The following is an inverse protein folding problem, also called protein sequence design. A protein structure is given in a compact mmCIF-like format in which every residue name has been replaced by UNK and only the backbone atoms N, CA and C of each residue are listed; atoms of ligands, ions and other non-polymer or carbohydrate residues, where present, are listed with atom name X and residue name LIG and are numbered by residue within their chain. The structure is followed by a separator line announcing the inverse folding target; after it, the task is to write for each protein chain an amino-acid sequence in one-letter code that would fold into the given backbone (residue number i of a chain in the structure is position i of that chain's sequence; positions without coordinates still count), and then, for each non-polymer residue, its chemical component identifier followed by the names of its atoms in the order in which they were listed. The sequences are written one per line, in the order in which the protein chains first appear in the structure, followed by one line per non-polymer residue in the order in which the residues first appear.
data_IF_717666011989
#
_entry.id   IF_717666011989
#
_cell.length_a   1.000
_cell.length_b   1.000
_cell.length_c   1.000
_cell.angle_alpha   90.00
_cell.angle_beta   90.00
_cell.angle_gamma   90.00
#
_symmetry.space_group_name_H-M   'P 1'
#
loop_
_entity.id
_entity.type
_entity.pdbx_description
1 polymer ?
#
# COMPACT_ATOMS: atom_id res chain seq x y z
N UNK A 1 -8.78 19.65 -49.02
CA UNK A 1 -9.01 18.56 -49.72
C UNK A 1 -10.80 18.10 -49.84
N UNK A 2 -10.33 17.20 -51.24
CA UNK A 2 -11.98 16.34 -51.06
C UNK A 2 -11.87 15.07 -50.33
N UNK A 3 -13.19 14.73 -49.63
CA UNK A 3 -13.21 13.75 -48.67
C UNK A 3 -12.78 12.02 -49.57
N UNK A 4 -13.15 12.26 -50.40
CA UNK A 4 -12.21 11.42 -51.44
C UNK A 4 -11.00 11.04 -51.40
N UNK A 5 -10.16 11.76 -51.47
CA UNK A 5 -8.80 12.32 -51.87
C UNK A 5 -8.11 12.27 -50.38
N UNK A 6 -8.97 12.36 -49.52
CA UNK A 6 -8.13 11.99 -48.26
C UNK A 6 -8.22 11.10 -47.46
N UNK A 7 -9.22 10.17 -48.00
CA UNK A 7 -9.79 9.00 -48.15
C UNK A 7 -8.45 7.98 -48.66
N UNK A 8 -8.67 8.57 -49.75
CA UNK A 8 -7.23 7.75 -50.85
C UNK A 8 -6.12 7.54 -50.48
N UNK A 9 -5.58 9.02 -50.06
CA UNK A 9 -4.43 8.90 -49.43
C UNK A 9 -3.74 8.69 -47.85
N UNK A 10 -4.88 7.93 -47.26
CA UNK A 10 -4.49 7.48 -45.95
C UNK A 10 -4.96 6.32 -45.68
N UNK A 11 -6.10 5.23 -46.61
CA UNK A 11 -6.37 4.31 -46.27
C UNK A 11 -5.63 3.28 -46.26
N UNK A 12 -4.92 3.29 -47.24
CA UNK A 12 -4.17 1.96 -46.49
C UNK A 12 -2.77 2.17 -45.48
N UNK A 13 -2.44 3.60 -45.00
CA UNK A 13 -1.95 3.49 -43.44
C UNK A 13 -2.76 3.18 -42.33
N UNK A 14 -4.47 3.67 -42.73
CA UNK A 14 -5.19 2.84 -41.71
C UNK A 14 -5.59 1.51 -41.20
N UNK A 15 -5.26 0.75 -42.69
CA UNK A 15 -5.38 -0.37 -42.54
C UNK A 15 -3.99 -1.09 -42.40
N UNK A 16 -2.74 -0.43 -42.02
CA UNK A 16 -1.82 -0.88 -41.76
C UNK A 16 -1.56 -0.92 -40.01
N UNK A 17 -2.80 -0.26 -39.67
CA UNK A 17 -2.77 0.41 -38.09
C UNK A 17 -3.83 -0.93 -37.96
N UNK A 18 -4.89 -1.11 -38.42
CA UNK A 18 -5.81 -2.03 -37.68
C UNK A 18 -5.15 -3.65 -38.25
N UNK A 19 -3.79 -3.72 -38.95
CA UNK A 19 -3.34 -4.85 -38.91
C UNK A 19 -2.54 -4.96 -38.05
N UNK A 20 -1.61 -3.92 -37.46
CA UNK A 20 -0.39 -4.42 -36.63
C UNK A 20 -1.40 -3.81 -35.14
N UNK A 21 -2.13 -3.68 -35.04
CA UNK A 21 -2.89 -3.58 -33.48
C UNK A 21 -3.46 -5.19 -34.01
N UNK A 22 -3.83 -5.97 -34.81
CA UNK A 22 -4.72 -7.03 -34.45
C UNK A 22 -3.09 -8.48 -33.84
N UNK A 23 -2.06 -8.15 -34.34
CA UNK A 23 -0.46 -8.92 -34.22
C UNK A 23 0.05 -8.51 -32.97
N UNK A 24 -0.96 -7.62 -32.18
CA UNK A 24 -0.22 -7.60 -30.87
C UNK A 24 1.82 -7.49 -30.65
N UNK A 25 1.73 -6.43 -31.69
CA UNK A 25 2.94 -6.00 -31.85
C UNK A 25 3.61 -4.49 -30.36
N UNK A 26 4.25 -4.73 -30.21
CA UNK A 26 5.01 -3.25 -29.30
C UNK A 26 3.93 -2.12 -28.80
N UNK A 27 3.62 -1.87 -27.46
CA UNK A 27 2.80 -0.84 -26.80
C UNK A 27 3.27 0.58 -27.22
N UNK A 28 4.49 1.09 -27.73
CA UNK A 28 4.98 2.14 -27.99
C UNK A 28 4.61 2.32 -29.44
N UNK A 29 4.82 1.56 -30.15
CA UNK A 29 3.99 1.92 -31.56
C UNK A 29 2.67 2.00 -31.95
N UNK A 30 1.91 1.32 -30.60
CA UNK A 30 0.51 1.03 -30.92
C UNK A 30 0.09 2.70 -30.47
N UNK A 31 1.13 3.14 -29.27
CA UNK A 31 1.04 4.58 -28.99
C UNK A 31 1.27 6.08 -30.23
N UNK A 32 2.60 5.49 -30.96
CA UNK A 32 2.93 6.56 -32.24
C UNK A 32 1.43 6.37 -33.25
N UNK A 33 0.92 4.86 -33.24
CA UNK A 33 0.15 5.04 -34.35
C UNK A 33 -1.48 5.84 -34.07
N UNK A 34 -1.68 6.01 -32.65
CA UNK A 34 -2.92 6.19 -31.96
C UNK A 34 -2.75 7.91 -32.06
N UNK A 35 -1.54 8.33 -31.45
CA UNK A 35 -1.33 9.69 -32.34
C UNK A 35 -1.69 10.20 -33.23
N UNK A 36 -1.02 9.64 -34.46
CA UNK A 36 -1.59 10.14 -36.04
C UNK A 36 -3.01 9.46 -36.35
N UNK A 37 -3.28 8.61 -35.72
CA UNK A 37 -4.93 8.59 -35.80
C UNK A 37 -5.77 9.31 -35.36
N UNK A 38 -5.31 10.03 -33.89
CA UNK A 38 -6.06 10.84 -33.22
C UNK A 38 -6.26 12.96 -34.43
N UNK A 39 -4.70 13.02 -34.74
CA UNK A 39 -4.81 13.83 -36.10
C UNK A 39 -5.99 13.79 -37.27
N UNK A 40 -5.92 12.54 -37.93
CA UNK A 40 -6.37 11.96 -38.83
C UNK A 40 -8.05 11.75 -38.40
N UNK A 41 -8.40 12.06 -37.08
CA UNK A 41 -9.76 12.18 -37.01
C UNK A 41 -10.29 13.36 -36.70
N UNK A 42 -9.63 14.05 -36.03
CA UNK A 42 -9.42 15.76 -35.65
C UNK A 42 -9.85 16.32 -36.88
N UNK A 43 -8.87 16.30 -37.76
CA UNK A 43 -9.33 16.35 -39.54
C UNK A 43 -10.81 16.44 -40.14
N UNK A 44 -10.34 14.81 -39.89
CA UNK A 44 -11.64 14.19 -40.64
C UNK A 44 -13.18 14.81 -40.20
N UNK A 45 -13.26 15.27 -38.65
CA UNK A 45 -14.34 15.86 -37.72
C UNK A 45 -14.40 16.71 -38.00
N UNK A 46 -13.23 17.66 -38.70
CA UNK A 46 -13.73 19.27 -39.03
C UNK A 46 -14.19 19.50 -40.17
N UNK A 47 -13.47 18.67 -41.06
CA UNK A 47 -14.19 18.79 -42.40
C UNK A 47 -15.58 18.09 -42.83
N UNK A 48 -15.34 16.68 -42.54
CA UNK A 48 -16.22 15.32 -43.01
C UNK A 48 -17.51 15.15 -41.95
N UNK A 49 -17.70 16.60 -41.06
CA UNK A 49 -18.44 15.96 -39.70
C UNK A 49 -19.22 14.20 -39.65
N UNK A 50 -20.45 14.37 -40.41
CA UNK A 50 -21.24 13.48 -40.69
C UNK A 50 -20.95 12.49 -41.91
N UNK A 51 -19.63 12.08 -42.28
CA UNK A 51 -18.85 11.17 -43.14
C UNK A 51 -18.84 9.80 -42.48
N UNK A 52 -18.77 8.49 -43.64
CA UNK A 52 -18.35 7.42 -42.98
C UNK A 52 -17.05 7.00 -42.85
N UNK A 53 -16.21 8.38 -42.98
CA UNK A 53 -15.11 8.26 -42.89
C UNK A 53 -14.29 8.31 -41.61
N UNK A 54 -15.28 9.65 -40.87
CA UNK A 54 -15.03 10.66 -39.89
C UNK A 54 -15.72 9.36 -38.67
N UNK A 55 -16.71 7.72 -38.81
CA UNK A 55 -17.15 7.09 -37.99
C UNK A 55 -16.27 5.87 -38.24
N UNK A 56 -15.48 5.41 -39.25
CA UNK A 56 -14.24 4.72 -39.33
C UNK A 56 -13.40 5.14 -38.20
N UNK A 57 -12.81 5.81 -38.62
CA UNK A 57 -11.54 6.58 -37.77
C UNK A 57 -12.10 6.48 -36.19
N UNK A 58 -13.27 7.13 -35.52
CA UNK A 58 -13.89 7.27 -34.92
C UNK A 58 -13.58 5.93 -34.37
N UNK A 59 -14.15 4.72 -34.68
CA UNK A 59 -14.17 3.61 -34.15
C UNK A 59 -12.93 2.91 -33.92
N UNK A 60 -11.84 3.05 -34.87
CA UNK A 60 -10.32 2.47 -35.02
C UNK A 60 -10.06 3.28 -33.64
N UNK A 61 -10.07 5.02 -33.44
CA UNK A 61 -9.43 5.52 -32.51
C UNK A 61 -9.64 5.30 -30.98
N UNK A 62 -10.79 4.29 -31.17
CA UNK A 62 -12.02 3.87 -29.87
C UNK A 62 -10.93 2.81 -29.34
N UNK A 63 -10.88 1.80 -30.61
CA UNK A 63 -10.31 0.43 -29.93
C UNK A 63 -8.61 0.43 -29.71
N UNK A 64 -7.79 1.25 -30.37
CA UNK A 64 -6.96 2.08 -29.67
C UNK A 64 -6.62 2.21 -28.83
N UNK A 65 -7.15 3.38 -28.23
CA UNK A 65 -7.73 3.71 -26.63
C UNK A 65 -7.75 2.83 -25.80
N UNK A 66 -8.73 1.43 -26.42
CA UNK A 66 -8.90 0.42 -24.94
C UNK A 66 -7.70 -0.56 -25.30
N UNK A 67 -6.77 -0.39 -26.17
CA UNK A 67 -5.84 -1.41 -26.40
C UNK A 67 -4.73 -1.11 -25.68
N UNK A 68 -3.85 0.73 -25.95
CA UNK A 68 -3.41 0.97 -25.10
C UNK A 68 -3.57 1.28 -23.49
N UNK A 69 -4.62 1.65 -23.06
CA UNK A 69 -5.39 1.66 -21.85
C UNK A 69 -5.59 0.78 -21.21
N UNK A 70 -5.57 -0.41 -21.80
CA UNK A 70 -6.41 -1.83 -21.01
C UNK A 70 -5.39 -2.22 -19.25
N UNK A 71 -5.70 -1.70 -18.73
CA UNK A 71 -5.25 -2.53 -17.83
C UNK A 71 -4.37 -3.53 -17.16
N UNK A 72 -2.91 -3.09 -17.16
CA UNK A 72 -1.91 -3.91 -16.86
C UNK A 72 -2.10 -4.78 -15.82
N UNK A 73 -2.72 -6.08 -16.56
CA UNK A 73 -2.87 -6.83 -15.54
C UNK A 73 -1.58 -7.06 -14.75
N UNK A 74 -1.39 -7.11 -13.47
CA UNK A 74 -0.56 -7.11 -12.31
C UNK A 74 -0.52 -8.71 -12.56
N UNK A 75 0.58 -9.39 -12.69
CA UNK A 75 0.64 -10.73 -12.90
C UNK A 75 0.75 -11.25 -11.57
N UNK A 76 -0.11 -12.78 -11.76
CA UNK A 76 -0.39 -13.30 -10.21
C UNK A 76 0.95 -13.55 -9.32
N UNK A 77 2.05 -13.37 -10.23
CA UNK A 77 3.47 -13.17 -9.37
C UNK A 77 3.87 -11.77 -8.73
N UNK A 78 3.21 -10.83 -8.81
CA UNK A 78 3.37 -9.56 -7.97
C UNK A 78 3.55 -10.37 -6.28
N UNK A 79 2.00 -10.50 -5.97
CA UNK A 79 2.55 -11.03 -4.57
C UNK A 79 3.54 -11.66 -4.12
N UNK A 80 3.40 -12.40 -4.85
CA UNK A 80 4.90 -13.43 -4.19
C UNK A 80 6.19 -12.65 -4.52
N UNK A 81 6.05 -12.11 -5.36
CA UNK A 81 7.27 -11.02 -5.73
C UNK A 81 7.56 -10.17 -4.47
N UNK A 82 6.38 -9.34 -4.32
CA UNK A 82 6.27 -8.79 -3.30
C UNK A 82 6.71 -9.39 -1.88
N UNK A 83 6.47 -10.51 -1.12
CA UNK A 83 6.43 -11.60 -0.31
C UNK A 83 8.14 -11.66 -0.35
N UNK A 84 9.07 -12.15 -1.62
CA UNK A 84 10.43 -12.60 -1.68
C UNK A 84 11.23 -11.76 -2.06
N UNK A 85 11.12 -10.68 -2.59
CA UNK A 85 12.19 -9.59 -2.76
C UNK A 85 11.54 -8.43 -2.30
N UNK A 86 10.75 -7.63 -2.78
CA UNK A 86 10.32 -6.01 -2.17
C UNK A 86 10.66 -6.20 -0.28
N UNK A 87 9.40 -7.03 0.17
CA UNK A 87 9.77 -6.76 1.63
C UNK A 87 11.09 -7.44 2.46
N UNK A 88 11.62 -8.65 1.81
CA UNK A 88 12.88 -8.55 2.37
C UNK A 88 13.75 -7.23 2.04
N UNK A 89 13.67 -6.61 0.92
CA UNK A 89 14.73 -5.57 0.45
C UNK A 89 14.94 -4.37 1.68
N UNK A 90 13.09 -4.11 1.79
CA UNK A 90 12.66 -2.80 2.81
C UNK A 90 13.42 -3.38 4.10
N UNK A 91 13.13 -4.22 4.09
CA UNK A 91 13.78 -4.45 6.22
C UNK A 91 14.99 -4.89 5.65
N UNK A 92 15.83 -4.68 4.95
CA UNK A 92 17.61 -4.34 4.85
C UNK A 92 17.14 -2.96 4.80
N UNK A 93 17.22 -2.63 3.81
CA UNK A 93 17.10 -0.95 3.55
C UNK A 93 16.81 -0.22 5.03
N UNK A 94 15.64 -0.35 5.31
CA UNK A 94 15.54 0.37 6.86
C UNK A 94 15.75 -0.38 7.94
N UNK A 95 16.94 -1.93 8.56
CA UNK A 95 17.50 -1.86 9.60
C UNK A 95 18.14 -1.04 10.46
N UNK A 96 18.57 -0.04 10.02
CA UNK A 96 19.41 0.84 11.04
C UNK A 96 18.40 1.40 11.95
N UNK A 97 17.00 2.03 11.18
CA UNK A 97 15.90 2.94 12.04
C UNK A 97 15.01 1.60 12.86
N UNK A 98 15.43 0.46 12.73
CA UNK A 98 14.51 -0.80 13.30
C UNK A 98 15.61 -1.09 14.60
N UNK A 99 16.77 -1.06 14.01
CA UNK A 99 18.22 -1.31 15.54
C UNK A 99 17.43 0.28 16.57
N UNK A 100 17.33 1.48 15.90
CA UNK A 100 17.14 2.97 16.67
C UNK A 100 16.49 2.64 17.53
N UNK A 101 14.85 2.35 17.14
CA UNK A 101 13.80 1.67 17.99
C UNK A 101 14.26 0.53 18.65
N UNK A 102 14.34 -0.50 18.56
CA UNK A 102 14.99 -1.61 19.35
C UNK A 102 15.90 -1.09 20.57
N UNK A 103 17.07 -0.26 20.30
CA UNK A 103 17.38 0.42 21.39
C UNK A 103 17.01 1.37 21.89
N UNK A 104 16.18 2.22 21.55
CA UNK A 104 15.08 2.83 22.70
C UNK A 104 14.75 2.29 23.56
N UNK A 105 13.71 1.23 22.56
CA UNK A 105 12.78 0.03 24.02
C UNK A 105 13.72 -0.79 24.87
N UNK A 106 14.59 -0.93 24.40
CA UNK A 106 15.15 -2.00 25.28
C UNK A 106 15.82 -1.08 26.63
N UNK A 107 16.26 0.26 26.17
CA UNK A 107 17.28 1.65 27.30
C UNK A 107 15.68 1.36 28.28
N UNK A 108 14.33 1.27 27.51
CA UNK A 108 13.41 1.89 28.66
C UNK A 108 12.94 0.22 29.59
N UNK A 109 13.02 -0.40 28.64
CA UNK A 109 13.11 -2.21 29.37
C UNK A 109 13.88 -2.19 30.41
N UNK A 110 15.25 -1.68 30.12
CA UNK A 110 16.28 -2.07 31.59
C UNK A 110 15.78 -0.88 32.48
N UNK A 111 15.42 0.11 31.98
CA UNK A 111 15.36 1.22 33.05
C UNK A 111 14.14 1.14 33.92
N UNK A 112 13.03 0.47 33.11
CA UNK A 112 11.70 -0.32 33.90
C UNK A 112 12.50 -1.51 35.01
N UNK A 113 13.19 -2.38 34.45
CA UNK A 113 13.54 -3.38 35.25
C UNK A 113 14.69 -3.44 36.42
N UNK A 114 15.24 -2.32 36.03
CA UNK A 114 15.99 -1.93 37.02
C UNK A 114 15.45 -1.05 38.33
N UNK A 115 14.58 -0.02 37.81
CA UNK A 115 13.89 0.26 38.44
C UNK A 115 12.45 -0.32 39.80
N UNK A 116 11.70 -1.76 39.05
CA UNK A 116 11.14 -2.33 39.46
C UNK A 116 11.85 -3.10 40.21
N UNK A 117 13.56 -3.23 40.39
CA UNK A 117 14.28 -4.02 41.73
C UNK A 117 14.38 -3.26 42.60
N UNK A 118 14.94 -2.04 42.36
CA UNK A 118 14.98 -1.05 43.62
C UNK A 118 13.96 -0.27 44.30
N UNK A 119 12.75 -0.17 43.74
CA UNK A 119 11.48 0.27 44.49
C UNK A 119 9.94 -0.55 43.92
N UNK A 120 9.67 -0.84 44.87
CA UNK A 120 8.47 -1.91 44.96
C UNK A 120 7.25 -1.25 44.25
N UNK A 121 7.84 -0.16 44.82
CA UNK A 121 6.14 1.25 44.59
C UNK A 121 6.14 1.55 42.72
N UNK A 122 7.72 1.31 42.13
CA UNK A 122 7.64 1.37 40.78
C UNK A 122 6.95 0.55 40.14
N UNK A 123 6.06 -0.63 40.55
CA UNK A 123 5.46 -1.06 39.49
C UNK A 123 3.88 -0.67 39.85
N UNK A 124 3.82 -0.74 40.81
CA UNK A 124 2.10 -0.53 40.51
C UNK A 124 1.99 1.59 40.23
N UNK A 125 3.24 2.16 40.22
CA UNK A 125 3.07 3.84 39.93
C UNK A 125 3.05 3.38 38.22
N UNK A 126 3.75 2.29 37.76
CA UNK A 126 3.86 2.37 35.98
C UNK A 126 2.29 1.52 35.73
N UNK A 127 2.20 0.29 36.19
CA UNK A 127 0.87 -0.76 35.77
C UNK A 127 -0.45 -0.37 36.37
N UNK A 128 -0.55 0.74 37.72
CA UNK A 128 -1.64 1.26 38.45
C UNK A 128 -1.67 -0.24 39.54
N UNK A 129 -2.51 0.76 40.45
CA UNK A 129 -2.90 -0.60 41.59
C UNK A 129 -3.94 -1.61 41.00
N UNK A 130 -5.25 -1.15 40.23
CA UNK A 130 -6.02 -1.83 40.07
C UNK A 130 -5.21 -3.46 39.09
N UNK A 131 -4.68 -3.16 38.10
CA UNK A 131 -3.61 -4.07 37.15
C UNK A 131 -3.15 -5.15 38.30
N UNK A 132 -2.29 -4.96 39.20
CA UNK A 132 -1.65 -5.27 40.31
C UNK A 132 -2.25 -5.99 41.10
N UNK A 133 -3.64 -5.29 41.93
CA UNK A 133 -4.01 -6.16 42.81
C UNK A 133 -4.89 -7.39 41.89
N UNK A 134 -5.67 -6.92 40.76
CA UNK A 134 -6.36 -8.00 39.78
C UNK A 134 -4.42 -9.30 39.50
N UNK A 135 -4.00 -8.87 39.48
CA UNK A 135 -2.76 -10.02 39.17
C UNK A 135 -2.61 -11.10 40.50
N UNK A 136 -2.51 -10.03 41.18
CA UNK A 136 -2.29 -10.70 42.83
C UNK A 136 -3.55 -11.80 43.14
N UNK A 137 -4.92 -10.99 42.84
CA UNK A 137 -5.48 -11.72 43.22
C UNK A 137 -5.81 -13.57 42.09
N UNK A 138 -5.42 -13.20 41.10
CA UNK A 138 -5.03 -14.12 39.79
C UNK A 138 -4.29 -15.29 39.97
N UNK A 139 -3.63 -14.64 40.73
CA UNK A 139 -2.17 -16.13 41.58
C UNK A 139 -2.44 -16.72 42.36
N UNK A 140 -3.36 -16.00 43.49
CA UNK A 140 -3.98 -16.69 45.01
C UNK A 140 -4.71 -17.72 44.45
N UNK A 141 -5.70 -17.45 43.03
CA UNK A 141 -6.81 -18.24 42.73
C UNK A 141 -6.25 -19.95 41.85
N UNK A 142 -4.36 -19.49 42.11
CA UNK A 142 -3.89 -20.74 41.08
C UNK A 142 -3.73 -20.47 39.27
N UNK A 143 -4.55 -19.21 38.91
CA UNK A 143 -4.10 -18.64 37.76
C UNK A 143 -3.89 -17.41 37.06
N UNK A 144 -2.17 -17.07 37.42
CA UNK A 144 -1.42 -15.74 36.97
C UNK A 144 -1.83 -15.27 35.98
N UNK A 145 -2.28 -16.11 34.96
CA UNK A 145 -2.97 -15.61 33.40
C UNK A 145 -4.40 -15.53 32.83
N UNK A 146 -5.52 -15.49 34.22
CA UNK A 146 -6.72 -15.11 34.14
C UNK A 146 -7.29 -13.75 32.91
N UNK A 147 -6.20 -12.89 33.57
CA UNK A 147 -6.56 -11.66 32.69
C UNK A 147 -7.18 -12.05 31.14
N UNK A 148 -5.99 -13.67 30.38
CA UNK A 148 -6.58 -13.66 29.32
C UNK A 148 -6.93 -14.88 28.73
N UNK A 149 -8.10 -15.05 30.49
CA UNK A 149 -9.08 -16.44 29.91
C UNK A 149 -10.56 -16.00 29.79
N UNK A 150 -10.43 -14.32 29.82
CA UNK A 150 -11.95 -13.92 30.23
C UNK A 150 -12.46 -14.14 28.47
N UNK A 151 -12.16 -14.09 27.92
CA UNK A 151 -12.83 -14.25 25.80
C UNK A 151 -12.28 -15.20 25.34
N UNK A 152 -13.06 -15.26 24.48
CA UNK A 152 -12.62 -16.82 23.39
C UNK A 152 -11.73 -16.20 22.63
N UNK A 153 -10.64 -17.36 22.01
CA UNK A 153 -9.70 -17.04 21.49
C UNK A 153 -9.82 -16.06 20.36
N UNK A 154 -10.52 -15.89 19.27
CA UNK A 154 -11.06 -15.45 18.82
C UNK A 154 -10.90 -13.80 18.68
N UNK A 155 -11.94 -13.60 19.83
CA UNK A 155 -11.76 -12.00 20.25
C UNK A 155 -11.25 -11.38 20.96
N UNK A 156 -9.49 -12.38 21.65
CA UNK A 156 -8.57 -12.47 21.80
C UNK A 156 -7.60 -11.72 20.88
N UNK A 157 -8.05 -12.56 19.77
CA UNK A 157 -6.90 -12.01 19.02
C UNK A 157 -7.23 -10.69 18.22
N UNK A 158 -8.72 -10.84 17.68
CA UNK A 158 -9.09 -9.36 16.86
C UNK A 158 -8.70 -7.94 18.08
N UNK A 159 -9.09 -7.98 19.49
CA UNK A 159 -8.53 -6.91 20.82
C UNK A 159 -7.11 -7.07 20.51
N UNK A 160 -6.19 -8.09 20.55
CA UNK A 160 -4.92 -7.41 20.51
C UNK A 160 -4.62 -7.05 19.15
N UNK A 161 -4.74 -7.94 18.04
CA UNK A 161 -4.83 -7.06 16.48
C UNK A 161 -4.87 -5.22 16.94
N UNK A 162 -6.22 -5.44 17.25
CA UNK A 162 -6.60 -3.68 17.04
C UNK A 162 -6.02 -3.03 18.01
N UNK A 163 -5.40 -3.85 19.32
CA UNK A 163 -4.38 -2.08 20.06
C UNK A 163 -3.10 -2.25 19.57
N UNK A 164 -2.33 -3.45 18.95
CA UNK A 164 -1.42 -3.14 18.12
C UNK A 164 -1.28 -2.41 17.11
N UNK A 165 -2.00 -2.03 16.02
CA UNK A 165 -2.35 -1.46 15.18
C UNK A 165 -2.40 0.15 15.77
N UNK A 166 -3.46 -0.12 16.64
CA UNK A 166 -4.05 1.55 17.24
C UNK A 166 -2.40 2.09 17.90
N UNK A 167 -1.76 1.24 18.60
CA UNK A 167 -0.33 1.49 18.73
C UNK A 167 0.74 2.20 18.16
N UNK A 168 0.64 1.01 17.21
CA UNK A 168 1.36 1.51 15.61
C UNK A 168 1.08 2.88 14.96
N UNK A 169 0.02 2.66 14.85
CA UNK A 169 -0.43 4.04 14.31
C UNK A 169 -0.71 5.50 15.09
N UNK A 170 -0.84 5.43 16.32
CA UNK A 170 -0.46 6.42 17.15
C UNK A 170 0.94 6.70 17.30
N UNK A 171 1.87 5.77 17.14
CA UNK A 171 3.34 5.75 16.80
C UNK A 171 4.07 7.21 15.60
N UNK A 172 3.08 6.54 14.88
CA UNK A 172 3.58 6.96 13.31
C UNK A 172 2.70 8.70 13.22
N UNK A 173 1.87 8.61 13.82
CA UNK A 173 1.34 10.09 13.32
C UNK A 173 1.87 11.08 14.58
N UNK A 174 2.39 10.44 15.93
CA UNK A 174 3.40 11.03 16.81
C UNK A 174 4.72 12.04 16.30
N UNK A 175 5.27 10.64 15.65
CA UNK A 175 6.22 10.58 14.69
C UNK A 175 6.84 11.94 14.37
N UNK A 176 5.48 13.01 13.71
CA UNK A 176 5.38 14.14 12.85
C UNK A 176 6.34 15.21 14.10
N UNK A 177 5.99 14.83 15.46
CA UNK A 177 6.95 15.71 16.08
C UNK A 177 8.15 15.29 16.61
N UNK A 178 9.00 15.52 15.52
CA UNK A 178 10.51 15.33 15.17
C UNK A 178 10.41 13.51 16.05
N UNK A 179 9.64 12.86 16.26
CA UNK A 179 9.92 11.03 17.00
C UNK A 179 9.73 11.40 18.36
N UNK A 180 9.62 12.87 18.77
CA UNK A 180 9.35 12.93 20.35
C UNK A 180 7.83 12.05 20.86
N UNK A 181 6.89 11.98 20.33
CA UNK A 181 6.09 11.37 20.66
C UNK A 181 6.21 9.87 20.01
N UNK A 182 6.57 9.43 19.22
CA UNK A 182 6.84 7.86 19.01
C UNK A 182 8.03 7.55 20.41
N UNK A 183 9.00 7.76 20.40
CA UNK A 183 9.85 7.71 21.56
C UNK A 183 9.10 7.81 23.33
N UNK A 184 8.11 8.12 23.56
CA UNK A 184 7.17 8.31 24.71
C UNK A 184 6.72 7.34 24.20
N UNK A 185 5.87 6.79 23.50
CA UNK A 185 5.26 5.80 23.75
C UNK A 185 5.83 4.46 23.43
N UNK A 186 7.53 4.56 22.63
CA UNK A 186 8.35 3.19 23.11
C UNK A 186 8.58 3.12 24.59
N UNK A 187 8.95 4.53 25.06
CA UNK A 187 9.10 4.40 26.64
C UNK A 187 7.95 3.50 27.51
N UNK A 188 6.44 4.48 27.39
CA UNK A 188 5.45 3.62 27.90
C UNK A 188 4.84 2.37 27.70
N UNK A 189 5.38 1.60 26.92
CA UNK A 189 5.53 -0.15 26.12
C UNK A 189 6.88 -0.72 26.74
N UNK A 190 7.83 -0.17 26.81
CA UNK A 190 9.08 -0.63 27.30
C UNK A 190 9.06 -0.61 28.49
N UNK A 191 8.64 0.69 29.97
CA UNK A 191 9.00 0.30 31.21
C UNK A 191 7.78 -0.75 31.99
N UNK A 192 6.37 -1.25 30.58
CA UNK A 192 5.45 -2.02 31.20
C UNK A 192 6.01 -3.28 30.98
#
# INVERSE_FOLDING_TARGET
MREAQFLKQNMDKWKLYEAEMKLHKNTDKLADRFVELSDDLSYSKTFYPRSNTTKYLNGLAGLFHQKIYKNKKEKSRRIWNFWQFELPWLFRYYHRHFAYSLIFFLVFCFIGAISAKYDESFIRLILGEEYVNMTNENIEKGDPFGIYKSSGPLNMFFAIAFNNIRVAFAAYVLGVFFSAGTIYLLMNNGLM
#
